data_IF_682766826111
#
_entry.id   IF_682766826111
#
_cell.length_a   1.000
_cell.length_b   1.000
_cell.length_c   1.000
_cell.angle_alpha   90.00
_cell.angle_beta   90.00
_cell.angle_gamma   90.00
#
_symmetry.space_group_name_H-M   'P 1'
#
loop_
_entity.id
_entity.type
_entity.pdbx_description
1 polymer ?
#
# COMPACT_ATOMS: atom_id res chain seq x y z
N UNK A 1 10.35 -15.80 17.01
CA UNK A 1 10.76 -16.97 16.19
C UNK A 1 10.44 -16.66 14.29
N UNK A 2 8.93 -16.18 14.25
CA UNK A 2 8.77 -15.42 12.55
C UNK A 2 9.57 -14.48 11.98
N UNK A 3 9.74 -13.73 12.46
CA UNK A 3 10.12 -12.10 12.84
C UNK A 3 11.57 -12.29 12.59
N UNK A 4 12.05 -13.12 13.38
CA UNK A 4 13.39 -13.70 13.05
C UNK A 4 14.29 -14.01 12.20
N UNK A 5 13.74 -15.04 11.60
CA UNK A 5 13.57 -16.02 10.51
C UNK A 5 13.71 -15.15 9.35
N UNK A 6 12.46 -14.14 9.51
CA UNK A 6 12.54 -13.45 7.91
C UNK A 6 13.94 -12.50 8.13
N UNK A 7 14.23 -11.67 9.51
CA UNK A 7 15.33 -10.54 8.99
C UNK A 7 16.83 -11.20 9.43
N UNK A 8 16.74 -12.83 9.25
CA UNK A 8 18.07 -13.43 9.52
C UNK A 8 18.06 -14.00 7.48
N UNK A 9 16.57 -14.47 6.76
CA UNK A 9 16.75 -14.52 5.87
C UNK A 9 17.43 -12.80 4.77
N UNK A 10 16.66 -11.96 5.20
CA UNK A 10 17.06 -10.17 4.38
C UNK A 10 18.69 -9.90 4.83
N UNK A 11 19.10 -10.45 6.18
CA UNK A 11 20.44 -10.19 6.40
C UNK A 11 21.09 -10.95 5.27
N UNK A 12 20.98 -12.44 5.00
CA UNK A 12 21.61 -13.43 4.32
C UNK A 12 21.53 -12.65 2.62
N UNK A 13 20.38 -12.35 2.39
CA UNK A 13 20.25 -11.86 0.94
C UNK A 13 20.92 -10.48 0.71
N UNK A 14 20.78 -9.13 1.57
CA UNK A 14 21.83 -8.26 1.69
C UNK A 14 23.42 -8.31 1.81
N UNK A 15 23.96 -9.54 2.64
CA UNK A 15 25.36 -9.77 2.55
C UNK A 15 25.45 -10.75 1.24
N UNK A 16 24.70 -11.31 0.66
CA UNK A 16 25.19 -11.94 -1.00
C UNK A 16 25.13 -11.11 -2.32
N UNK A 17 24.52 -9.92 -1.41
CA UNK A 17 24.27 -9.17 -2.98
C UNK A 17 24.54 -7.33 -2.22
N UNK A 18 25.80 -7.44 -1.93
CA UNK A 18 26.06 -6.01 -1.48
C UNK A 18 25.77 -4.93 -2.20
N UNK A 19 26.30 -4.97 -3.63
CA UNK A 19 25.96 -3.85 -4.83
C UNK A 19 24.68 -4.01 -5.51
N UNK A 20 23.39 -4.71 -5.12
CA UNK A 20 22.64 -4.25 -5.58
C UNK A 20 20.90 -4.31 -4.71
N UNK A 21 19.93 -3.22 -5.27
CA UNK A 21 19.12 -2.95 -4.83
C UNK A 21 17.97 -4.07 -4.26
N UNK A 22 17.50 -4.44 -3.32
CA UNK A 22 16.26 -5.29 -3.09
C UNK A 22 15.28 -4.92 -2.80
N UNK A 23 14.10 -4.97 -3.37
CA UNK A 23 12.72 -4.73 -3.41
C UNK A 23 11.83 -5.32 -2.71
N UNK A 24 11.32 -5.46 -1.24
CA UNK A 24 10.47 -5.94 -0.89
C UNK A 24 9.01 -5.87 -0.74
N UNK A 25 7.95 -6.86 -1.38
CA UNK A 25 6.98 -6.08 -1.45
C UNK A 25 6.42 -7.20 -0.22
N UNK A 26 5.20 -6.02 1.05
CA UNK A 26 4.88 -6.99 2.01
C UNK A 26 3.86 -5.34 2.10
N UNK A 27 3.31 -5.96 3.30
CA UNK A 27 2.14 -5.59 4.14
C UNK A 27 2.57 -5.10 5.37
N UNK A 28 3.52 -5.71 5.61
CA UNK A 28 3.68 -5.94 7.23
C UNK A 28 4.84 -5.02 6.85
N UNK A 29 5.56 -3.72 7.07
CA UNK A 29 6.86 -3.55 6.92
C UNK A 29 7.33 -3.42 8.39
N UNK A 30 6.72 -3.77 9.10
CA UNK A 30 7.03 -3.58 10.43
C UNK A 30 8.02 -5.09 11.27
N UNK A 31 7.82 -5.91 10.43
CA UNK A 31 8.49 -7.15 10.38
C UNK A 31 9.91 -7.54 10.41
N UNK A 32 10.50 -6.38 9.61
CA UNK A 32 11.26 -6.06 8.89
C UNK A 32 12.51 -5.02 10.01
N UNK A 33 13.80 -5.36 9.95
CA UNK A 33 14.66 -4.60 11.15
C UNK A 33 14.74 -2.95 10.46
N UNK A 34 14.63 -1.82 11.02
CA UNK A 34 14.74 -0.97 10.20
C UNK A 34 15.96 -0.28 9.84
N UNK A 35 17.25 -1.25 10.59
CA UNK A 35 18.66 -1.25 9.71
C UNK A 35 18.51 -1.63 8.21
N UNK A 36 17.80 -2.32 7.86
CA UNK A 36 17.98 -2.96 6.45
C UNK A 36 17.28 -2.41 5.58
N UNK A 37 16.23 -1.20 6.27
CA UNK A 37 15.25 -0.45 5.84
C UNK A 37 15.99 0.77 5.11
N UNK A 38 16.26 1.41 3.85
CA UNK A 38 16.28 2.69 3.29
C UNK A 38 15.60 3.55 3.40
N UNK A 39 14.61 2.99 2.56
CA UNK A 39 13.08 3.55 2.26
C UNK A 39 11.89 3.03 2.04
N UNK A 40 10.54 2.92 2.46
CA UNK A 40 9.66 3.10 2.50
C UNK A 40 8.78 3.39 1.50
N UNK A 41 7.71 2.55 0.55
CA UNK A 41 6.84 3.30 -0.25
C UNK A 41 5.96 2.95 -0.09
N UNK A 42 4.57 3.74 0.82
CA UNK A 42 3.59 3.11 1.16
C UNK A 42 2.58 3.55 -0.33
N UNK A 43 2.13 3.04 -0.56
CA UNK A 43 0.73 2.70 -1.93
C UNK A 43 -0.50 2.86 -1.61
N UNK A 44 -0.71 4.31 -1.67
CA UNK A 44 -2.48 4.49 -1.43
C UNK A 44 -3.07 5.01 -2.96
N UNK A 45 -4.74 4.39 -2.99
CA UNK A 45 -5.21 4.42 -3.69
C UNK A 45 -6.99 4.76 -3.13
N UNK A 46 -7.43 5.56 -4.34
CA UNK A 46 -9.14 5.84 -3.90
C UNK A 46 -9.49 4.23 -3.88
N UNK A 47 -10.47 4.11 -2.38
CA UNK A 47 -10.91 3.34 -2.32
C UNK A 47 -12.15 2.76 -3.02
N UNK A 48 -12.59 3.63 -3.86
CA UNK A 48 -13.58 2.67 -4.99
C UNK A 48 -12.40 1.84 -5.89
N UNK A 49 -11.29 2.36 -6.24
CA UNK A 49 -10.71 1.87 -7.36
C UNK A 49 -9.95 0.60 -6.18
N UNK A 50 -10.13 0.36 -5.14
CA UNK A 50 -9.41 -0.59 -4.36
C UNK A 50 -10.79 -2.10 -4.79
N UNK A 51 -11.71 -0.96 -4.52
CA UNK A 51 -12.92 -1.96 -4.75
C UNK A 51 -13.43 -2.70 -5.98
N UNK A 52 -13.26 -2.13 -7.07
CA UNK A 52 -12.73 -2.71 -8.41
C UNK A 52 -12.02 -3.61 -9.11
N UNK A 53 -10.80 -3.48 -8.45
CA UNK A 53 -9.49 -4.16 -8.34
C UNK A 53 -9.84 -5.51 -7.71
N UNK A 54 -10.30 -5.61 -6.52
CA UNK A 54 -10.82 -6.52 -5.79
C UNK A 54 -11.78 -7.31 -6.22
N UNK A 55 -12.85 -6.90 -6.62
CA UNK A 55 -14.10 -7.39 -7.86
C UNK A 55 -13.39 -8.12 -8.85
N UNK A 56 -13.00 -7.18 -9.20
CA UNK A 56 -12.43 -7.97 -10.71
C UNK A 56 -11.52 -9.07 -10.37
N UNK A 57 -10.99 -9.76 -9.31
CA UNK A 57 -10.24 -10.30 -8.79
C UNK A 57 -11.13 -11.98 -7.79
N UNK A 58 -12.18 -11.55 -8.12
CA UNK A 58 -13.52 -12.59 -7.32
C UNK A 58 -13.31 -12.88 -5.82
N UNK A 59 -12.53 -11.72 -4.94
CA UNK A 59 -12.31 -11.47 -3.73
C UNK A 59 -14.11 -11.68 -3.05
N UNK A 60 -13.89 -12.19 -1.62
CA UNK A 60 -15.02 -12.54 -0.46
C UNK A 60 -15.35 -10.94 -0.30
N UNK A 61 -16.81 -10.82 -0.52
CA UNK A 61 -17.29 -9.27 -0.26
C UNK A 61 -16.62 -8.73 1.33
N UNK A 62 -16.20 -9.68 2.12
CA UNK A 62 -15.79 -9.19 3.61
C UNK A 62 -14.66 -8.62 3.27
N UNK A 63 -13.73 -9.24 2.81
CA UNK A 63 -12.64 -9.10 2.52
C UNK A 63 -12.15 -7.71 1.52
N UNK A 64 -13.32 -7.55 0.85
CA UNK A 64 -13.09 -6.05 0.25
C UNK A 64 -13.57 -5.00 0.55
N UNK A 65 -14.68 -4.99 1.95
CA UNK A 65 -14.92 -4.37 2.52
C UNK A 65 -13.88 -3.69 3.55
N UNK A 66 -13.02 -4.83 4.51
CA UNK A 66 -11.78 -4.71 4.97
C UNK A 66 -10.64 -3.89 4.25
N UNK A 67 -10.51 -4.29 3.38
CA UNK A 67 -9.49 -3.55 2.79
C UNK A 67 -9.62 -2.20 2.18
N UNK A 68 -11.01 -2.15 1.81
CA UNK A 68 -11.61 -0.79 1.17
C UNK A 68 -11.47 0.20 2.98
N UNK A 69 -12.00 -0.35 3.85
CA UNK A 69 -11.66 0.25 5.22
C UNK A 69 -10.26 0.76 5.73
N UNK A 70 -9.43 -0.50 5.61
CA UNK A 70 -7.80 0.09 5.89
C UNK A 70 -7.53 0.84 5.31
N UNK A 71 -7.57 1.11 4.04
CA UNK A 71 -7.59 2.22 3.14
C UNK A 71 -7.58 3.36 3.34
N UNK A 72 -9.23 3.48 3.75
CA UNK A 72 -9.70 4.80 4.49
C UNK A 72 -9.57 5.17 5.48
N UNK A 73 -8.81 4.33 6.83
CA UNK A 73 -8.26 4.45 7.95
C UNK A 73 -6.21 4.61 8.18
N UNK A 74 -6.14 4.34 7.04
CA UNK A 74 -4.50 4.45 6.45
C UNK A 74 -3.86 3.59 7.35
N UNK A 75 -4.59 2.30 7.67
CA UNK A 75 -3.64 1.19 8.91
C UNK A 75 -2.59 0.99 7.78
N UNK A 76 -1.91 0.96 6.83
CA UNK A 76 -0.74 0.68 6.05
C UNK A 76 0.33 1.44 7.00
N UNK A 77 0.10 2.58 6.61
CA UNK A 77 0.64 4.07 6.64
C UNK A 77 0.85 4.30 8.37
N UNK A 78 -0.12 3.94 8.87
CA UNK A 78 -0.33 4.24 10.25
C UNK A 78 1.10 2.97 10.86
N UNK A 79 0.96 1.58 10.43
CA UNK A 79 1.58 0.13 10.86
C UNK A 79 3.86 0.82 10.97
N UNK A 80 3.64 1.34 9.27
CA UNK A 80 4.61 1.64 9.08
C UNK A 80 5.13 2.94 10.01
N UNK A 81 4.25 4.44 10.19
CA UNK A 81 4.95 4.89 10.87
C UNK A 81 5.58 4.48 12.57
N UNK A 82 4.48 4.26 12.90
CA UNK A 82 4.75 3.39 14.44
C UNK A 82 6.03 2.64 14.85
N UNK A 83 6.11 1.65 13.81
CA UNK A 83 7.48 0.81 13.92
C UNK A 83 8.98 1.11 12.96
N UNK A 84 8.71 2.28 12.19
CA UNK A 84 9.83 2.43 11.58
C UNK A 84 10.16 4.13 11.49
N UNK A 85 11.22 4.32 11.20
CA UNK A 85 11.53 5.98 10.71
C UNK A 85 10.49 6.42 9.64
N UNK A 86 9.94 7.59 9.96
CA UNK A 86 9.04 8.43 9.50
C UNK A 86 9.57 9.04 8.60
N UNK A 87 11.04 9.52 8.59
CA UNK A 87 12.37 9.99 7.81
C UNK A 87 12.13 9.29 6.01
N UNK A 88 11.89 8.16 6.15
CA UNK A 88 12.29 7.00 4.92
C UNK A 88 10.84 6.34 4.85
N UNK A 89 9.57 7.10 4.88
CA UNK A 89 8.36 6.83 4.72
C UNK A 89 8.24 7.75 3.43
N UNK A 90 7.76 7.34 2.23
CA UNK A 90 7.49 7.65 1.22
C UNK A 90 6.35 7.46 0.73
N UNK A 91 5.02 8.09 0.97
CA UNK A 91 3.76 8.02 0.48
C UNK A 91 3.56 8.18 -0.90
N UNK A 92 3.02 7.05 -1.88
CA UNK A 92 2.66 7.02 -3.16
C UNK A 92 0.74 7.13 -3.48
N UNK A 93 0.48 8.30 -4.24
CA UNK A 93 -0.53 8.38 -4.55
C UNK A 93 -0.46 8.80 -6.17
N UNK A 94 -1.16 8.29 -7.16
CA UNK A 94 -0.55 8.45 -8.68
C UNK A 94 -2.11 7.84 -9.43
N UNK A 95 -2.24 8.22 -10.62
CA UNK A 95 -3.55 8.04 -11.00
C UNK A 95 -3.26 6.92 -12.10
N UNK A 96 -1.76 6.56 -12.00
CA UNK A 96 -1.81 5.25 -12.76
C UNK A 96 -0.26 4.83 -12.50
N UNK A 97 -0.23 3.41 -12.81
CA UNK A 97 0.72 2.53 -12.69
C UNK A 97 2.35 3.50 -12.92
N UNK A 98 2.39 3.73 -13.94
CA UNK A 98 3.75 3.99 -14.44
C UNK A 98 3.78 5.72 -13.63
N UNK A 99 3.14 6.28 -13.71
CA UNK A 99 3.34 8.06 -12.86
C UNK A 99 3.77 7.20 -11.25
N UNK A 100 3.36 6.26 -10.77
CA UNK A 100 3.90 5.94 -9.44
C UNK A 100 5.42 4.83 -9.71
N UNK A 101 5.80 4.80 -10.23
CA UNK A 101 7.25 3.88 -10.26
C UNK A 101 7.76 5.09 -10.84
N UNK A 102 7.36 6.12 -11.66
CA UNK A 102 8.02 7.34 -12.08
C UNK A 102 8.86 7.72 -10.90
N UNK A 103 7.85 8.44 -10.49
CA UNK A 103 7.74 9.29 -8.76
C UNK A 103 9.03 8.42 -7.91
N UNK A 104 8.51 6.83 -7.56
CA UNK A 104 9.24 6.02 -6.67
C UNK A 104 10.85 6.10 -7.23
N UNK A 105 11.24 6.02 -8.68
CA UNK A 105 12.63 6.09 -9.33
C UNK A 105 12.86 7.90 -9.19
N UNK A 106 12.11 8.71 -9.12
CA UNK A 106 12.59 9.90 -8.74
C UNK A 106 13.06 10.02 -7.44
N UNK A 107 12.16 9.97 -6.20
CA UNK A 107 12.33 9.54 -5.25
C UNK A 107 14.00 8.75 -4.60
N UNK A 108 14.27 7.75 -5.58
CA UNK A 108 14.97 7.34 -5.17
C UNK A 108 16.82 7.85 -5.78
N UNK A 109 16.45 8.90 -6.79
CA UNK A 109 17.34 9.18 -7.33
C UNK A 109 17.94 10.56 -6.83
N UNK A 110 17.03 11.07 -5.60
CA UNK A 110 17.08 12.29 -5.29
C UNK A 110 16.64 13.51 -5.76
N UNK A 111 15.54 12.99 -6.98
CA UNK A 111 15.20 13.78 -7.95
C UNK A 111 13.35 14.31 -7.25
N UNK A 112 13.20 13.80 -6.40
CA UNK A 112 11.64 14.30 -5.57
C UNK A 112 12.02 14.02 -3.74
N UNK A 113 10.64 14.32 -3.27
CA UNK A 113 10.79 14.30 -1.63
C UNK A 113 10.07 13.07 -1.61
N UNK A 114 11.23 12.57 -0.49
CA UNK A 114 10.65 11.63 0.54
C UNK A 114 9.47 11.89 1.65
N UNK A 115 8.07 11.93 1.70
CA UNK A 115 7.23 12.68 2.43
C UNK A 115 6.37 12.20 2.87
N UNK A 116 5.53 12.11 3.53
CA UNK A 116 4.09 11.14 4.00
C UNK A 116 3.13 12.66 3.67
N UNK A 117 2.10 11.94 2.66
CA UNK A 117 1.00 12.90 2.22
C UNK A 117 -0.15 13.09 3.41
N UNK A 118 -0.75 13.94 3.32
CA UNK A 118 -1.76 14.30 4.15
C UNK A 118 -3.18 13.57 3.20
N UNK A 119 -3.38 12.46 2.71
CA UNK A 119 -4.22 11.94 2.40
C UNK A 119 -5.27 11.43 3.00
N UNK A 120 -6.59 12.62 3.34
CA UNK A 120 -8.16 12.15 4.03
C UNK A 120 -8.83 11.83 3.04
N UNK A 121 -9.11 10.37 3.37
CA UNK A 121 -10.48 9.83 2.75
C UNK A 121 -11.68 10.46 2.87
N UNK A 122 -11.79 10.07 4.37
CA UNK A 122 -12.50 10.06 5.16
C UNK A 122 -13.49 11.63 4.49
N UNK A 123 -12.95 12.74 4.34
CA UNK A 123 -13.19 14.11 4.07
C UNK A 123 -13.38 13.94 2.64
N UNK A 124 -12.89 12.79 1.30
CA UNK A 124 -13.07 12.84 0.09
C UNK A 124 -14.45 12.62 -0.28
N UNK A 125 -14.66 11.09 0.77
CA UNK A 125 -15.88 10.18 0.79
C UNK A 125 -17.26 10.98 1.51
N UNK A 126 -17.01 12.02 2.22
CA UNK A 126 -18.06 12.72 2.92
C UNK A 126 -19.41 11.57 3.11
N UNK A 127 -19.94 10.89 2.84
CA UNK A 127 -20.80 10.37 2.85
C UNK A 127 -21.03 8.53 2.65
N UNK A 128 -19.68 8.66 1.98
CA UNK A 128 -19.84 6.75 1.45
C UNK A 128 -19.32 6.00 2.64
N UNK A 129 -19.99 4.78 3.09
CA UNK A 129 -19.31 4.00 3.55
C UNK A 129 -18.53 2.96 2.80
N UNK A 130 -17.86 2.15 3.53
CA UNK A 130 -16.79 1.09 2.59
C UNK A 130 -18.19 -0.07 2.23
N UNK A 131 -19.47 -0.62 3.00
CA UNK A 131 -20.43 -1.05 2.16
C UNK A 131 -21.12 -0.18 1.00
N UNK A 132 -21.45 0.76 0.84
CA UNK A 132 -21.99 1.60 -0.05
C UNK A 132 -20.71 1.93 -1.17
N UNK A 133 -19.89 1.83 -0.98
CA UNK A 133 -18.68 1.73 -1.89
C UNK A 133 -18.92 0.37 -2.88
N UNK A 134 -18.52 -0.67 -1.75
CA UNK A 134 -19.02 -2.40 -2.62
C UNK A 134 -20.29 -2.25 -3.30
N UNK A 135 -21.43 -1.76 -2.53
CA UNK A 135 -22.52 -1.87 -3.58
C UNK A 135 -22.43 -1.40 -4.52
N UNK A 136 -22.17 0.06 -5.04
CA UNK A 136 -22.21 0.28 -5.62
C UNK A 136 -21.44 0.05 -6.88
N UNK A 137 -20.34 -0.56 -6.46
CA UNK A 137 -18.92 -0.96 -7.66
C UNK A 137 -19.17 -2.38 -8.20
N UNK A 138 -19.65 -3.43 -7.14
CA UNK A 138 -19.24 -4.31 -7.42
C UNK A 138 -20.57 -5.16 -7.89
N UNK A 139 -21.25 -4.98 -7.01
CA UNK A 139 -23.30 -5.36 -7.41
C UNK A 139 -23.44 -4.97 -8.70
N UNK A 140 -23.02 -3.39 -9.21
CA UNK A 140 -23.49 -3.27 -10.16
C UNK A 140 -23.15 -3.55 -11.49
N UNK A 141 -21.60 -4.65 -10.95
CA UNK A 141 -21.05 -4.73 -12.26
C UNK A 141 -21.35 -6.13 -12.18
N UNK A 142 -22.04 -7.00 -11.17
CA UNK A 142 -22.76 -8.28 -11.16
C UNK A 142 -23.75 -8.99 -12.71
N UNK A 143 -24.73 -7.24 -11.77
CA UNK A 143 -26.29 -7.15 -13.06
C UNK A 143 -25.07 -6.61 -14.44
N UNK A 144 -24.49 -5.69 -14.92
CA UNK A 144 -24.26 -5.71 -16.25
C UNK A 144 -23.34 -6.74 -16.96
N UNK A 145 -22.25 -8.00 -16.15
CA UNK A 145 -22.09 -8.97 -16.59
C UNK A 145 -22.95 -10.18 -16.89
N UNK A 146 -24.20 -10.22 -16.07
CA UNK A 146 -25.18 -11.59 -16.83
C UNK A 146 -26.38 -10.53 -17.84
N UNK A 147 -26.61 -9.44 -18.37
CA UNK A 147 -26.99 -8.99 -19.56
C UNK A 147 -26.22 -9.10 -20.64
#
# INVERSE_FOLDING_TARGET
>A
EFADKINDFIRELCEKNPDKIIVVDSHYPEIIDPSYIEKIFVLRANPEKIAERLCEREWPREKIIENIEAEILGVCLYNAVEEQDPFKICEIYEKDLEQAVEKILRILRGEDECRIMYIDWISVLETSTPEEIYEKICVRRDISRQS
#
